data_IF_056348708566
#
_entry.id   IF_056348708566
#
_cell.length_a   1.000
_cell.length_b   1.000
_cell.length_c   1.000
_cell.angle_alpha   90.00
_cell.angle_beta   90.00
_cell.angle_gamma   90.00
#
_symmetry.space_group_name_H-M   'P 1'
#
loop_
_entity.id
_entity.type
_entity.pdbx_description
1 polymer ?
#
# COMPACT_ATOMS: atom_id res chain seq x y z
N UNK A 1 -97.87 -8.47 42.42
CA UNK A 1 -97.19 -8.57 44.23
C UNK A 1 -95.44 -8.86 43.54
N UNK A 2 -95.07 -7.86 44.07
CA UNK A 2 -93.64 -7.36 43.76
C UNK A 2 -93.22 -8.06 44.43
N UNK A 3 -91.70 -8.68 44.17
CA UNK A 3 -90.56 -8.60 45.16
C UNK A 3 -89.35 -8.31 44.50
N UNK A 4 -88.26 -7.59 45.43
CA UNK A 4 -87.64 -6.88 44.97
C UNK A 4 -85.96 -8.13 44.29
N UNK A 5 -85.47 -7.37 43.30
CA UNK A 5 -84.36 -7.81 43.06
C UNK A 5 -82.81 -7.10 44.15
N UNK A 6 -81.94 -8.37 44.63
CA UNK A 6 -81.12 -8.05 45.46
C UNK A 6 -79.78 -7.62 44.75
N UNK A 7 -79.54 -6.44 44.90
CA UNK A 7 -77.81 -6.38 44.13
C UNK A 7 -77.11 -7.01 44.93
N UNK A 8 -76.30 -7.84 45.28
CA UNK A 8 -74.60 -8.09 45.30
C UNK A 8 -73.45 -7.49 44.84
N UNK A 9 -72.49 -6.28 45.18
CA UNK A 9 -71.38 -5.90 44.80
C UNK A 9 -70.05 -7.00 45.54
N UNK A 10 -69.36 -6.68 44.74
CA UNK A 10 -67.84 -7.19 45.63
C UNK A 10 -67.51 -8.86 44.36
N UNK A 11 -66.62 -8.09 43.43
CA UNK A 11 -65.38 -8.79 43.05
C UNK A 11 -64.62 -7.53 42.10
N UNK A 12 -64.01 -6.62 42.03
CA UNK A 12 -62.92 -6.19 41.93
C UNK A 12 -61.67 -6.53 41.27
N UNK A 13 -61.44 -8.01 40.40
CA UNK A 13 -60.30 -8.45 40.85
C UNK A 13 -59.36 -7.38 39.58
N UNK A 14 -58.12 -6.81 39.96
CA UNK A 14 -57.30 -5.97 40.24
C UNK A 14 -56.19 -7.36 39.02
N UNK A 15 -56.14 -7.05 37.53
CA UNK A 15 -55.48 -7.55 36.92
C UNK A 15 -54.55 -6.36 36.91
N UNK A 16 -52.93 -6.72 37.14
CA UNK A 16 -51.94 -6.00 37.28
C UNK A 16 -51.15 -6.37 36.24
N UNK A 17 -51.11 -6.26 34.91
CA UNK A 17 -50.31 -6.50 33.83
C UNK A 17 -48.98 -5.81 33.99
N UNK A 18 -48.19 -6.77 34.15
CA UNK A 18 -47.02 -6.76 34.17
C UNK A 18 -46.37 -6.31 32.46
N UNK A 19 -46.13 -4.85 32.56
CA UNK A 19 -45.23 -4.47 30.98
C UNK A 19 -44.06 -5.41 30.98
N UNK A 20 -43.42 -6.19 30.27
CA UNK A 20 -41.97 -6.39 30.28
C UNK A 20 -41.74 -5.88 29.06
N UNK A 21 -40.89 -4.71 29.32
CA UNK A 21 -40.07 -4.01 28.42
C UNK A 21 -38.78 -4.43 27.97
N UNK A 22 -39.31 -5.57 26.74
CA UNK A 22 -38.07 -6.11 26.61
C UNK A 22 -37.30 -4.99 25.54
N UNK A 23 -36.07 -4.35 26.24
CA UNK A 23 -35.24 -3.74 25.62
C UNK A 23 -34.44 -4.61 24.56
N UNK A 24 -34.72 -4.83 23.43
CA UNK A 24 -33.67 -5.23 22.78
C UNK A 24 -32.45 -4.23 22.50
N UNK A 25 -31.99 -4.81 22.79
CA UNK A 25 -30.14 -4.04 22.75
C UNK A 25 -29.57 -4.44 21.18
N UNK A 26 -30.03 -3.44 20.16
CA UNK A 26 -29.21 -3.56 19.29
C UNK A 26 -28.01 -3.94 18.92
N UNK A 27 -27.02 -4.72 19.08
CA UNK A 27 -25.94 -5.15 18.89
C UNK A 27 -25.14 -4.65 17.62
N UNK A 28 -25.04 -3.15 17.62
CA UNK A 28 -24.70 -2.52 16.02
C UNK A 28 -23.22 -3.26 16.14
N UNK A 29 -23.19 -4.28 15.65
CA UNK A 29 -21.68 -4.81 14.91
C UNK A 29 -21.37 -4.14 14.14
N UNK A 30 -20.42 -3.10 14.75
CA UNK A 30 -19.44 -2.12 14.50
C UNK A 30 -18.63 -3.71 13.43
N UNK A 31 -18.97 -3.73 11.74
CA UNK A 31 -18.32 -4.05 10.87
C UNK A 31 -16.73 -3.53 11.35
N UNK A 32 -15.35 -3.95 11.25
CA UNK A 32 -14.06 -3.06 11.99
C UNK A 32 -14.34 -1.97 10.30
N UNK A 33 -14.44 -0.87 10.33
CA UNK A 33 -14.21 0.06 9.35
C UNK A 33 -12.83 0.02 9.19
N UNK A 34 -11.94 -0.79 8.02
CA UNK A 34 -10.33 -0.71 7.62
C UNK A 34 -10.10 1.03 7.68
N UNK A 35 -9.19 0.97 8.02
CA UNK A 35 -8.50 2.35 7.84
C UNK A 35 -8.34 3.12 7.00
N UNK A 36 -8.75 4.41 6.72
CA UNK A 36 -8.60 5.08 5.27
C UNK A 36 -6.98 4.76 4.76
N UNK A 37 -7.21 4.36 3.51
CA UNK A 37 -5.80 4.31 2.90
C UNK A 37 -5.04 5.68 2.67
N UNK A 38 -5.43 6.59 2.74
CA UNK A 38 -5.04 8.09 2.81
C UNK A 38 -4.97 9.20 4.10
N UNK A 39 -4.25 9.23 4.19
CA UNK A 39 -5.17 10.14 6.25
C UNK A 39 -4.07 11.46 5.86
N UNK A 40 -4.77 12.71 6.72
CA UNK A 40 -3.82 14.22 6.20
C UNK A 40 -3.44 14.08 7.90
N UNK A 41 -2.42 15.44 7.18
CA UNK A 41 -1.78 15.72 8.49
C UNK A 41 -2.24 16.51 9.76
N UNK A 42 -3.54 17.01 10.13
CA UNK A 42 -4.74 17.26 10.68
C UNK A 42 -5.25 15.50 11.56
N UNK A 43 -5.75 15.50 10.73
CA UNK A 43 -6.05 13.73 10.84
C UNK A 43 -4.77 13.19 11.71
N UNK A 44 -4.04 12.69 11.68
CA UNK A 44 -2.50 12.27 11.86
C UNK A 44 -2.58 12.90 13.53
N UNK A 45 -2.25 13.93 13.46
CA UNK A 45 -2.06 15.18 14.68
C UNK A 45 -3.13 14.98 15.44
N UNK A 46 -4.59 14.95 15.78
CA UNK A 46 -5.13 14.39 16.31
C UNK A 46 -5.46 12.89 16.86
N UNK A 47 -4.35 12.17 16.47
CA UNK A 47 -4.21 11.10 17.19
C UNK A 47 -3.11 10.37 17.37
N UNK A 48 -2.27 11.38 17.78
CA UNK A 48 -0.49 11.22 18.22
C UNK A 48 -1.08 10.64 19.26
N UNK A 49 -1.63 10.44 20.37
CA UNK A 49 -2.11 10.15 21.49
C UNK A 49 -2.75 8.76 21.84
N UNK A 50 -3.04 8.11 20.83
CA UNK A 50 -3.83 6.77 20.15
C UNK A 50 -2.49 5.56 20.74
N UNK A 51 -3.07 4.77 21.80
CA UNK A 51 -1.63 2.91 21.94
C UNK A 51 -1.61 2.57 21.06
N UNK A 52 -2.72 2.35 20.08
CA UNK A 52 -2.28 1.50 19.06
C UNK A 52 -2.19 1.87 17.62
N UNK A 53 -1.49 3.66 17.46
CA UNK A 53 -1.06 3.77 16.40
C UNK A 53 0.23 4.10 16.41
N UNK A 54 1.32 3.74 15.15
CA UNK A 54 2.63 4.20 14.60
C UNK A 54 2.94 4.73 13.82
N UNK A 55 3.84 5.72 14.54
CA UNK A 55 3.84 6.77 12.77
C UNK A 55 4.68 6.01 12.20
N UNK A 56 5.48 5.52 11.35
CA UNK A 56 6.61 4.77 10.42
C UNK A 56 7.05 5.76 9.47
N UNK A 57 8.41 6.47 10.14
CA UNK A 57 9.01 7.63 8.94
C UNK A 57 9.93 6.36 8.32
N UNK A 58 9.79 6.23 7.28
CA UNK A 58 10.17 5.65 6.01
C UNK A 58 11.21 5.93 5.58
N UNK A 59 11.65 7.53 5.42
CA UNK A 59 12.57 8.22 4.99
C UNK A 59 14.07 7.53 4.50
N UNK A 60 14.99 7.84 3.10
CA UNK A 60 15.80 6.78 2.88
C UNK A 60 16.74 7.81 2.04
N UNK A 61 17.58 7.13 1.44
CA UNK A 61 18.68 7.68 0.50
C UNK A 61 17.49 8.04 -0.64
N UNK A 62 17.19 7.18 -1.10
CA UNK A 62 15.76 7.32 -2.33
C UNK A 62 15.25 8.55 -2.29
N UNK A 63 15.17 9.72 -1.40
CA UNK A 63 14.74 10.68 -1.10
C UNK A 63 15.04 11.89 -0.71
N UNK A 64 16.20 11.40 -0.81
CA UNK A 64 17.78 12.66 -0.06
C UNK A 64 17.78 12.36 1.23
N UNK A 65 16.76 11.89 1.99
CA UNK A 65 16.98 11.83 3.31
C UNK A 65 17.68 11.02 4.56
N UNK A 66 16.33 9.82 4.53
CA UNK A 66 17.53 8.88 5.85
C UNK A 66 17.73 9.20 7.31
N UNK A 67 17.90 8.99 7.93
CA UNK A 67 18.01 8.60 9.72
C UNK A 67 18.90 10.00 9.92
N UNK A 68 19.46 10.81 9.32
CA UNK A 68 19.99 11.92 9.62
C UNK A 68 18.77 13.37 9.13
N UNK A 69 18.04 13.15 8.46
CA UNK A 69 16.55 14.01 7.95
C UNK A 69 15.63 13.84 9.01
N UNK A 70 15.94 12.54 9.75
CA UNK A 70 14.87 11.76 10.72
C UNK A 70 15.30 12.50 11.89
N UNK A 71 16.37 12.59 12.18
CA UNK A 71 17.22 12.92 13.71
C UNK A 71 17.25 14.43 13.38
N UNK A 72 17.07 15.19 12.31
CA UNK A 72 17.11 17.24 12.43
C UNK A 72 15.49 17.27 12.57
N UNK A 73 14.10 16.57 12.24
CA UNK A 73 13.21 16.59 12.31
C UNK A 73 12.14 15.64 11.97
N UNK A 74 11.30 14.69 13.07
CA UNK A 74 10.19 14.00 12.58
C UNK A 74 8.96 14.29 13.17
N UNK A 75 8.03 13.71 12.68
CA UNK A 75 6.71 13.83 13.41
C UNK A 75 7.08 12.79 14.77
N UNK A 76 6.37 14.10 15.86
CA UNK A 76 6.33 13.35 17.45
C UNK A 76 5.82 12.36 17.77
N UNK A 77 6.83 11.28 18.22
CA UNK A 77 6.32 9.67 18.71
C UNK A 77 6.91 8.83 17.12
N UNK A 78 7.30 9.19 16.58
CA UNK A 78 7.61 8.30 15.09
C UNK A 78 8.60 7.47 14.96
N UNK A 79 8.15 6.12 14.71
CA UNK A 79 9.87 5.29 14.71
C UNK A 79 10.40 5.16 12.95
N UNK A 80 11.41 5.39 13.07
CA UNK A 80 12.00 5.00 12.02
C UNK A 80 12.83 3.82 11.33
N UNK A 81 12.52 3.34 9.85
CA UNK A 81 12.70 2.54 9.20
C UNK A 81 13.29 2.68 8.00
N UNK A 82 14.31 2.68 7.40
CA UNK A 82 15.24 3.36 6.40
C UNK A 82 14.35 2.23 5.13
N UNK A 83 13.80 2.97 4.48
CA UNK A 83 13.02 1.97 3.39
C UNK A 83 14.11 1.29 2.25
N UNK A 84 15.34 1.72 2.04
CA UNK A 84 16.46 0.59 1.96
C UNK A 84 16.81 -0.01 2.58
N UNK A 85 17.44 -0.02 3.81
CA UNK A 85 18.66 -0.40 4.84
C UNK A 85 17.33 -1.40 5.87
N UNK A 86 16.32 -1.25 5.76
CA UNK A 86 15.63 -1.84 6.67
C UNK A 86 15.24 -3.28 6.87
N UNK A 87 15.26 -3.73 5.75
CA UNK A 87 14.93 -5.32 5.13
C UNK A 87 13.75 -4.99 4.53
N UNK A 88 12.76 -3.91 4.17
CA UNK A 88 11.67 -3.92 3.75
C UNK A 88 11.40 -4.54 2.03
N UNK A 89 13.13 -4.58 1.76
CA UNK A 89 13.07 -5.43 0.18
C UNK A 89 14.56 -6.43 0.52
N UNK A 90 14.30 -8.01 0.27
CA UNK A 90 15.47 -8.41 0.47
C UNK A 90 16.58 -8.96 -1.00
N UNK A 91 17.96 -9.31 -0.59
CA UNK A 91 18.13 -10.14 -2.13
C UNK A 91 18.09 -11.64 -2.06
N UNK A 92 17.45 -12.23 -2.83
CA UNK A 92 16.96 -13.79 -2.72
C UNK A 92 17.38 -14.28 -4.27
N UNK A 93 17.91 -15.65 -3.94
CA UNK A 93 18.94 -16.20 -4.92
C UNK A 93 19.41 -15.35 -6.06
N UNK A 94 20.00 -14.39 -5.52
CA UNK A 94 21.41 -13.61 -6.47
C UNK A 94 20.02 -12.82 -7.19
N UNK A 95 18.59 -12.52 -6.52
CA UNK A 95 17.91 -11.09 -7.29
C UNK A 95 17.54 -10.60 -6.10
N UNK A 96 17.70 -8.94 -5.85
CA UNK A 96 17.54 -8.31 -5.15
C UNK A 96 16.32 -7.76 -5.28
N UNK A 97 15.81 -6.53 -3.88
CA UNK A 97 14.45 -6.04 -4.21
C UNK A 97 13.07 -7.13 -3.85
N UNK A 98 13.94 -8.69 -3.38
CA UNK A 98 12.66 -9.71 -2.94
C UNK A 98 11.56 -9.11 -2.07
N UNK A 99 10.41 -9.75 -1.84
CA UNK A 99 10.10 -9.54 -0.65
C UNK A 99 10.39 -10.81 0.26
N UNK A 100 10.50 -10.01 1.41
CA UNK A 100 11.03 -10.53 2.91
C UNK A 100 10.22 -12.54 2.90
N UNK A 101 11.01 -13.31 3.47
CA UNK A 101 10.16 -14.02 3.96
C UNK A 101 9.36 -13.62 5.13
N UNK A 102 8.68 -14.99 5.52
CA UNK A 102 7.53 -14.85 6.81
C UNK A 102 7.79 -14.33 8.15
N UNK A 103 9.38 -15.09 7.90
CA UNK A 103 10.51 -14.74 9.35
C UNK A 103 11.09 -13.49 9.79
N UNK A 104 11.32 -12.86 8.48
CA UNK A 104 12.20 -11.56 8.11
C UNK A 104 10.74 -10.61 8.59
N UNK A 105 9.61 -11.07 7.59
CA UNK A 105 8.58 -9.95 7.84
C UNK A 105 8.14 -9.60 9.58
N UNK A 106 7.97 -11.08 10.43
CA UNK A 106 7.54 -10.91 11.08
C UNK A 106 9.02 -9.97 11.95
N UNK A 107 10.09 -10.55 12.28
CA UNK A 107 10.96 -9.62 13.04
C UNK A 107 10.94 -8.48 12.29
N UNK A 108 10.84 -8.14 11.35
CA UNK A 108 10.66 -6.43 10.89
C UNK A 108 9.83 -5.60 11.77
N UNK A 109 8.97 -6.25 11.31
CA UNK A 109 7.12 -5.75 11.96
C UNK A 109 7.53 -5.94 13.59
N UNK A 110 7.55 -6.29 14.17
CA UNK A 110 7.34 -6.80 15.72
C UNK A 110 8.73 -5.74 15.82
N UNK A 111 9.73 -5.86 15.67
CA UNK A 111 11.03 -5.13 16.18
C UNK A 111 10.56 -3.20 16.05
N UNK A 112 9.66 -2.84 15.08
CA UNK A 112 8.74 -1.28 14.75
C UNK A 112 7.89 -1.39 15.73
N UNK A 113 7.48 -2.17 17.02
CA UNK A 113 6.41 -1.92 17.73
C UNK A 113 5.20 -2.58 16.95
N UNK A 114 4.54 -3.21 16.01
CA UNK A 114 3.70 -3.04 15.09
C UNK A 114 3.61 -4.68 15.96
N UNK A 115 2.22 -4.75 16.27
CA UNK A 115 1.44 -6.59 16.11
C UNK A 115 0.10 -6.13 15.31
N UNK A 116 -1.33 -6.96 15.20
CA UNK A 116 -2.06 -7.20 14.50
C UNK A 116 -3.41 -6.18 14.58
N UNK A 117 -3.15 -5.33 15.78
CA UNK A 117 -4.37 -4.24 16.23
C UNK A 117 -3.67 -2.97 15.89
N UNK A 118 -2.35 -3.14 15.67
CA UNK A 118 -1.39 -1.66 15.29
C UNK A 118 -2.40 -1.18 13.90
N UNK A 119 -2.86 0.40 14.30
CA UNK A 119 -3.11 1.43 12.91
C UNK A 119 -1.46 1.90 12.66
N UNK A 120 -1.37 1.77 11.31
CA UNK A 120 0.25 1.89 11.23
C UNK A 120 0.55 2.78 10.28
N UNK A 121 0.33 4.34 10.25
CA UNK A 121 0.53 5.22 9.70
C UNK A 121 2.31 5.67 9.03
N UNK A 122 2.56 5.36 7.43
CA UNK A 122 3.23 5.09 6.99
C UNK A 122 4.01 6.80 6.45
N UNK A 123 4.56 7.13 6.81
CA UNK A 123 5.37 8.50 6.36
C UNK A 123 6.36 8.92 5.57
N UNK A 124 6.00 9.35 4.11
CA UNK A 124 7.60 9.07 3.45
C UNK A 124 7.78 10.74 3.64
N UNK A 125 8.84 11.24 2.81
CA UNK A 125 9.56 12.32 2.77
C UNK A 125 8.55 13.42 2.13
N UNK A 126 7.10 13.12 1.10
CA UNK A 126 6.54 14.01 0.33
C UNK A 126 7.02 15.01 -0.64
N UNK A 127 7.99 14.54 -1.76
CA UNK A 127 8.68 15.04 -2.26
C UNK A 127 8.90 14.83 -3.87
N UNK A 128 8.67 13.64 -4.55
CA UNK A 128 8.67 13.01 -5.35
C UNK A 128 7.81 11.47 -5.36
N UNK A 129 7.40 11.31 -6.59
CA UNK A 129 7.04 10.37 -7.31
C UNK A 129 7.60 8.91 -6.31
N UNK A 130 9.21 9.14 -6.50
CA UNK A 130 9.81 8.23 -5.71
C UNK A 130 9.83 7.39 -4.39
N UNK A 131 9.67 8.63 -3.63
CA UNK A 131 9.57 8.42 -2.47
C UNK A 131 8.10 8.16 -1.96
N UNK A 132 6.99 8.58 -2.78
CA UNK A 132 5.72 7.58 -2.95
C UNK A 132 5.75 6.75 -3.05
N UNK A 133 6.59 6.13 -3.84
CA UNK A 133 6.75 4.46 -4.36
C UNK A 133 7.61 3.70 -3.49
N UNK A 134 8.05 4.33 -2.40
CA UNK A 134 8.67 4.01 -0.96
C UNK A 134 7.42 3.62 -0.04
N UNK A 135 6.32 4.58 0.22
CA UNK A 135 5.54 4.57 0.82
C UNK A 135 4.41 3.24 0.66
N UNK A 136 4.18 3.53 -0.82
CA UNK A 136 3.29 2.41 -1.05
C UNK A 136 3.91 0.81 -1.69
N UNK A 137 5.09 0.51 -1.28
CA UNK A 137 5.69 -0.20 -1.53
C UNK A 137 5.87 -0.86 0.17
N UNK A 138 5.91 -0.07 1.00
CA UNK A 138 6.00 -0.48 2.42
C UNK A 138 4.71 -0.96 2.93
N UNK A 139 3.50 0.04 2.63
CA UNK A 139 2.26 -0.19 2.33
C UNK A 139 1.63 -1.72 2.09
N UNK A 140 1.73 -1.80 1.09
CA UNK A 140 1.97 -3.31 0.12
C UNK A 140 2.60 -3.96 1.19
N UNK A 141 3.72 -4.27 1.76
CA UNK A 141 4.73 -5.17 2.13
C UNK A 141 3.60 -5.80 3.45
N UNK A 142 3.47 -4.56 4.57
CA UNK A 142 2.86 -4.36 5.68
C UNK A 142 1.22 -5.16 5.61
N UNK A 143 0.17 -4.63 3.99
CA UNK A 143 -0.50 -5.59 4.04
C UNK A 143 -0.74 -6.76 3.39
N UNK A 144 0.51 -7.50 2.59
CA UNK A 144 0.88 -8.86 2.70
C UNK A 144 1.16 -9.91 3.88
N UNK A 145 1.57 -8.88 4.77
CA UNK A 145 2.31 -9.44 5.88
C UNK A 145 1.09 -9.73 6.81
N UNK A 146 -0.22 -9.42 6.41
CA UNK A 146 -1.29 -9.34 7.44
C UNK A 146 -1.80 -8.23 8.01
N UNK A 147 -0.77 -7.19 8.42
CA UNK A 147 -1.20 -6.14 8.98
C UNK A 147 -2.85 -5.44 8.57
N UNK A 148 -3.81 -5.00 9.21
CA UNK A 148 -4.96 -4.63 8.69
C UNK A 148 -5.42 -2.72 8.46
N UNK A 149 -4.35 -2.39 9.61
CA UNK A 149 -4.97 -0.72 9.64
C UNK A 149 -3.66 0.20 9.36
N UNK A 150 -3.99 0.37 7.49
CA UNK A 150 -2.79 1.01 7.18
C UNK A 150 -2.86 2.37 6.31
N UNK A 151 -2.14 3.44 6.89
CA UNK A 151 -2.62 4.65 6.13
C UNK A 151 -1.31 5.04 5.56
N UNK A 152 -1.11 6.23 4.78
CA UNK A 152 -0.40 6.68 4.17
C UNK A 152 -0.38 7.82 4.68
N UNK A 153 0.67 8.56 4.85
CA UNK A 153 0.34 10.20 5.24
C UNK A 153 0.32 11.17 3.83
N UNK A 154 -0.76 11.42 3.61
CA UNK A 154 -0.73 12.45 1.78
C UNK A 154 0.21 13.65 2.30
N UNK A 155 1.09 13.49 1.45
CA UNK A 155 2.13 14.68 0.83
C UNK A 155 3.19 14.66 2.25
N UNK A 156 3.23 13.00 2.85
CA UNK A 156 4.41 12.99 3.92
C UNK A 156 4.35 14.08 5.02
N UNK A 157 6.02 13.96 4.81
CA UNK A 157 6.90 14.87 6.08
C UNK A 157 6.42 16.23 5.59
N UNK A 158 6.34 16.24 4.21
CA UNK A 158 6.41 17.61 4.07
C UNK A 158 5.17 18.43 3.87
N UNK A 159 3.89 17.42 4.20
CA UNK A 159 3.01 18.22 4.16
C UNK A 159 2.74 18.33 5.75
N UNK A 160 3.00 17.45 6.42
CA UNK A 160 3.33 17.73 7.78
C UNK A 160 3.58 19.33 8.64
N UNK A 161 4.70 19.56 7.63
CA UNK A 161 5.75 21.09 7.72
C UNK A 161 4.76 21.84 7.15
N UNK A 162 4.16 21.72 6.37
CA UNK A 162 3.44 22.96 5.62
C UNK A 162 2.25 23.40 6.34
N UNK A 163 1.69 22.59 7.06
CA UNK A 163 0.44 22.54 7.82
C UNK A 163 1.12 22.93 9.27
N UNK A 164 2.35 23.53 9.70
CA UNK A 164 2.88 23.93 10.59
C UNK A 164 2.47 23.18 11.94
N UNK A 165 2.87 21.85 11.63
CA UNK A 165 2.62 21.07 12.67
C UNK A 165 3.62 20.71 13.67
N UNK A 166 3.64 20.50 14.90
CA UNK A 166 5.02 20.26 15.79
C UNK A 166 6.16 19.11 14.90
N UNK A 167 7.72 19.46 15.48
CA UNK A 167 8.56 18.18 14.86
C UNK A 167 8.83 18.25 16.34
N UNK A 168 9.59 17.00 16.52
CA UNK A 168 10.54 16.16 17.48
C UNK A 168 11.75 16.27 16.99
N UNK A 169 12.91 16.05 17.87
CA UNK A 169 13.95 16.44 16.83
C UNK A 169 15.03 14.81 17.89
N UNK A 170 15.98 14.31 17.76
CA UNK A 170 16.64 12.90 17.43
C UNK A 170 16.37 11.61 17.24
N UNK A 171 15.81 10.40 18.28
CA UNK A 171 15.60 9.47 17.56
C UNK A 171 14.47 8.84 18.68
N UNK A 172 13.61 8.12 18.13
CA UNK A 172 12.96 7.55 18.54
C UNK A 172 12.95 5.51 18.60
N UNK A 173 13.25 5.40 19.99
CA UNK A 173 13.21 3.20 19.78
C UNK A 173 11.83 3.17 19.78
N UNK A 174 11.36 2.21 19.05
CA UNK A 174 10.01 1.57 19.29
C UNK A 174 10.21 0.55 20.58
N UNK A 175 9.25 0.19 20.59
CA UNK A 175 8.94 -0.62 21.89
C UNK A 175 8.53 -2.85 21.29
N UNK A 176 9.51 -3.08 21.17
CA UNK A 176 9.05 -4.43 20.31
C UNK A 176 7.89 -4.95 20.83
N UNK A 177 6.88 -5.35 19.81
CA UNK A 177 5.93 -6.78 20.01
C UNK A 177 6.31 -7.42 19.33
N UNK A 178 5.58 -8.76 19.64
CA UNK A 178 5.06 -10.09 18.72
C UNK A 178 4.08 -9.52 17.54
N UNK A 179 4.51 -9.90 16.52
CA UNK A 179 4.13 -9.78 15.50
C UNK A 179 4.02 -11.18 14.28
N UNK A 180 2.72 -12.00 14.12
CA UNK A 180 2.51 -13.23 13.25
C UNK A 180 2.03 -13.04 12.18
N UNK A 181 2.51 -13.49 10.87
CA UNK A 181 2.48 -12.83 9.72
C UNK A 181 1.14 -13.78 9.56
N UNK A 182 0.35 -13.23 8.67
CA UNK A 182 -1.14 -13.68 8.30
C UNK A 182 -0.95 -13.58 6.47
N UNK A 183 -0.15 -13.80 5.99
CA UNK A 183 0.23 -13.52 4.40
C UNK A 183 -0.94 -13.58 3.62
N UNK A 184 -1.51 -12.11 2.96
CA UNK A 184 -2.26 -12.41 2.10
C UNK A 184 -1.44 -12.66 0.87
N UNK A 185 -1.89 -13.91 -0.61
CA UNK A 185 -1.10 -13.94 -1.31
C UNK A 185 -2.35 -13.85 -2.65
N UNK A 186 -3.07 -13.05 -2.37
CA UNK A 186 -4.33 -12.46 -3.31
C UNK A 186 -3.99 -11.59 -3.93
N UNK A 187 -3.37 -10.37 -3.16
CA UNK A 187 -2.58 -9.15 -3.68
C UNK A 187 -0.84 -9.52 -4.29
N UNK A 188 -0.55 -10.84 -4.48
CA UNK A 188 0.78 -11.00 -5.36
C UNK A 188 0.50 -11.68 -6.20
N UNK A 189 1.41 -11.28 -7.20
CA UNK A 189 1.65 -12.39 -8.25
C UNK A 189 3.15 -12.78 -8.39
N UNK A 190 3.59 -13.95 -8.43
CA UNK A 190 4.69 -14.59 -8.28
C UNK A 190 5.38 -14.80 -10.34
N UNK A 191 6.61 -14.82 -10.35
CA UNK A 191 6.73 -15.24 -11.84
C UNK A 191 6.10 -16.24 -12.45
N UNK A 192 5.63 -17.35 -11.88
CA UNK A 192 4.87 -18.06 -12.49
C UNK A 192 3.28 -17.69 -13.16
N UNK A 193 3.30 -16.99 -12.35
CA UNK A 193 1.26 -16.43 -12.73
C UNK A 193 1.64 -15.91 -14.04
N UNK A 194 2.88 -14.55 -13.73
CA UNK A 194 3.31 -13.75 -14.82
C UNK A 194 3.20 -14.64 -16.28
N UNK A 195 4.39 -15.63 -16.18
CA UNK A 195 4.41 -16.41 -17.45
C UNK A 195 3.30 -16.80 -17.69
N UNK A 196 2.23 -17.77 -16.85
CA UNK A 196 0.82 -17.71 -16.80
C UNK A 196 -0.12 -17.07 -18.07
N UNK A 197 0.32 -15.98 -17.87
CA UNK A 197 -0.32 -14.76 -18.22
C UNK A 197 -0.43 -14.14 -19.54
N UNK A 198 1.24 -14.68 -19.36
CA UNK A 198 1.60 -14.15 -21.08
C UNK A 198 1.34 -15.20 -22.04
N UNK A 199 1.51 -16.23 -21.69
CA UNK A 199 1.60 -16.99 -22.75
C UNK A 199 -0.24 -17.60 -23.21
N UNK A 200 -1.03 -17.41 -22.52
CA UNK A 200 -2.13 -17.48 -21.89
C UNK A 200 -3.34 -16.67 -21.46
N UNK A 201 -3.47 -15.41 -21.38
CA UNK A 201 -4.33 -13.88 -20.89
C UNK A 201 -4.98 -14.73 -19.48
N UNK A 202 -5.53 -13.97 -19.43
CA UNK A 202 -6.65 -14.10 -18.38
C UNK A 202 -6.21 -12.82 -17.07
N UNK A 203 -5.35 -12.14 -17.30
CA UNK A 203 -5.21 -10.50 -16.66
C UNK A 203 -4.23 -9.73 -17.66
N UNK A 204 -4.64 -8.54 -17.29
CA UNK A 204 -3.55 -7.24 -18.10
C UNK A 204 -2.43 -7.37 -17.09
N UNK A 205 -1.74 -7.39 -17.81
CA UNK A 205 -0.20 -6.89 -17.26
C UNK A 205 -0.12 -5.31 -17.90
N UNK A 206 0.34 -4.60 -16.55
CA UNK A 206 0.71 -2.96 -16.40
C UNK A 206 2.33 -2.79 -16.11
N UNK A 207 2.65 -2.15 -16.98
CA UNK A 207 4.08 -1.81 -16.99
C UNK A 207 4.31 -0.34 -16.52
N UNK A 208 4.39 -0.06 -14.83
CA UNK A 208 4.42 1.45 -14.29
C UNK A 208 5.77 2.00 -14.39
N UNK A 209 6.76 1.78 -15.45
CA UNK A 209 8.33 2.39 -15.88
C UNK A 209 7.28 3.89 -16.83
N UNK A 210 8.35 4.41 -16.92
CA UNK A 210 8.65 5.48 -17.47
C UNK A 210 8.79 4.84 -19.53
N UNK A 211 8.11 5.36 -20.36
CA UNK A 211 8.01 4.67 -21.68
C UNK A 211 9.48 4.76 -22.22
N UNK A 212 10.70 4.90 -21.68
CA UNK A 212 11.64 5.02 -21.79
C UNK A 212 12.24 3.71 -21.65
N UNK A 213 11.81 2.93 -20.39
CA UNK A 213 12.36 1.63 -20.09
C UNK A 213 11.24 0.52 -20.72
N UNK A 214 10.13 0.91 -21.16
CA UNK A 214 9.24 0.16 -21.53
C UNK A 214 9.43 -0.37 -23.10
N UNK A 215 9.84 0.58 -23.64
CA UNK A 215 10.39 0.74 -25.01
C UNK A 215 11.61 0.11 -25.59
N UNK A 216 12.35 0.31 -24.13
CA UNK A 216 13.49 -0.65 -24.17
C UNK A 216 14.68 0.59 -24.54
N UNK A 217 14.51 1.49 -24.23
CA UNK A 217 15.83 2.92 -24.49
C UNK A 217 16.11 2.68 -23.43
N UNK A 218 16.09 2.11 -22.14
CA UNK A 218 16.77 2.00 -20.79
C UNK A 218 16.32 1.02 -20.13
N UNK A 219 17.09 0.43 -19.10
CA UNK A 219 17.27 -0.16 -18.30
C UNK A 219 17.23 0.13 -16.96
N UNK A 220 17.07 -0.54 -15.95
CA UNK A 220 17.30 -0.36 -14.74
C UNK A 220 18.80 -1.40 -14.25
N UNK A 221 19.59 -0.75 -13.61
CA UNK A 221 21.24 -1.75 -13.45
C UNK A 221 21.46 -2.84 -13.03
N UNK A 222 20.25 -3.37 -12.38
CA UNK A 222 19.80 -4.39 -11.98
C UNK A 222 19.46 -5.60 -13.15
N UNK A 223 18.46 -5.22 -13.90
CA UNK A 223 17.92 -5.75 -15.03
C UNK A 223 18.65 -6.27 -16.21
N UNK A 224 18.96 -7.48 -16.61
CA UNK A 224 19.32 -8.62 -17.59
C UNK A 224 19.39 -7.93 -19.25
N UNK A 225 17.82 -7.21 -19.21
CA UNK A 225 17.28 -6.92 -20.65
C UNK A 225 16.60 -5.45 -20.41
N UNK A 226 16.66 -5.40 -22.13
CA UNK A 226 16.13 -3.79 -22.10
C UNK A 226 14.97 -4.56 -22.31
N UNK A 227 13.54 -3.48 -22.29
CA UNK A 227 12.56 -4.12 -23.15
C UNK A 227 10.93 -4.12 -21.50
N UNK A 228 9.81 -4.61 -22.06
CA UNK A 228 9.02 -5.12 -21.58
C UNK A 228 8.86 -6.67 -21.65
N UNK A 229 7.92 -7.49 -20.43
CA UNK A 229 7.46 -8.39 -20.08
C UNK A 229 6.12 -8.00 -21.76
N UNK A 230 6.24 -9.21 -22.75
CA UNK A 230 5.13 -9.27 -24.04
C UNK A 230 3.19 -9.10 -23.70
N UNK A 231 2.62 -7.88 -24.55
CA UNK A 231 1.70 -8.03 -24.55
C UNK A 231 1.05 -6.88 -22.82
N UNK A 232 2.12 -6.73 -22.17
CA UNK A 232 2.06 -5.36 -21.29
C UNK A 232 1.50 -4.15 -21.80
N UNK A 233 0.71 -3.64 -21.54
CA UNK A 233 0.02 -2.06 -21.05
C UNK A 233 1.24 -1.58 -20.30
N UNK A 234 1.20 0.10 -20.94
CA UNK A 234 1.85 0.91 -19.85
C UNK A 234 1.27 1.78 -19.72
N UNK A 235 1.29 2.31 -18.03
CA UNK A 235 0.78 3.14 -17.53
C UNK A 235 1.94 3.45 -16.22
N UNK A 236 2.51 4.53 -16.57
CA UNK A 236 3.65 5.34 -16.15
C UNK A 236 2.82 5.28 -14.38
N UNK A 237 3.32 5.51 -13.48
CA UNK A 237 3.40 5.39 -12.17
C UNK A 237 3.17 6.84 -11.68
N UNK A 238 4.09 7.71 -12.93
CA UNK A 238 3.80 9.14 -12.52
C UNK A 238 2.48 9.89 -13.17
N UNK A 239 1.77 9.09 -14.00
CA UNK A 239 0.81 9.41 -14.17
C UNK A 239 -0.54 9.45 -12.92
N UNK A 240 -0.09 8.75 -11.87
CA UNK A 240 -0.94 9.40 -11.18
C UNK A 240 -0.78 10.55 -10.04
N UNK A 241 0.36 10.50 -10.31
CA UNK A 241 1.17 11.83 -9.47
C UNK A 241 0.61 13.16 -9.80
N UNK A 242 0.48 14.11 -8.56
CA UNK A 242 0.80 15.33 -8.78
C UNK A 242 1.91 16.37 -8.31
N UNK A 243 2.94 16.62 -8.94
CA UNK A 243 4.28 16.85 -8.72
C UNK A 243 3.97 18.15 -8.44
N UNK A 244 3.35 18.91 -8.59
CA UNK A 244 2.99 20.43 -8.17
C UNK A 244 2.50 20.22 -6.60
N UNK A 245 1.53 19.55 -6.11
CA UNK A 245 1.50 18.92 -4.36
C UNK A 245 2.47 17.76 -4.14
N UNK A 246 2.91 17.44 -4.75
CA UNK A 246 3.22 16.37 -4.29
C UNK A 246 3.07 15.42 -3.61
N UNK A 247 1.59 15.28 -4.02
CA UNK A 247 0.77 14.13 -3.95
C UNK A 247 0.21 13.50 -4.39
N UNK A 248 -0.74 11.90 -4.82
CA UNK A 248 -1.85 11.58 -5.19
C UNK A 248 -2.97 12.49 -5.98
N UNK A 249 -2.93 11.81 -7.85
CA UNK A 249 -4.01 12.84 -8.01
C UNK A 249 -5.82 12.60 -7.20
N UNK A 250 -6.62 13.65 -7.27
CA UNK A 250 -7.68 13.95 -7.32
C UNK A 250 -8.39 12.49 -7.58
N UNK A 251 -9.41 11.82 -7.00
CA UNK A 251 -10.00 9.86 -6.87
C UNK A 251 -10.27 10.27 -8.51
N UNK A 252 -11.27 11.06 -9.30
CA UNK A 252 -11.36 11.05 -10.17
C UNK A 252 -10.64 11.76 -11.45
N UNK A 253 -9.49 12.20 -10.98
CA UNK A 253 -7.95 11.88 -12.69
C UNK A 253 -7.64 11.07 -12.20
N UNK A 254 -7.57 9.95 -10.66
CA UNK A 254 -6.99 8.49 -10.83
C UNK A 254 -7.82 7.52 -11.32
N UNK A 255 -8.99 7.73 -11.69
CA UNK A 255 -10.02 7.07 -12.35
C UNK A 255 -9.78 6.97 -14.04
N UNK A 256 -9.39 8.47 -14.09
CA UNK A 256 -9.14 8.62 -15.63
C UNK A 256 -8.14 7.99 -16.86
N UNK A 257 -7.12 8.10 -15.47
CA UNK A 257 -5.51 7.05 -15.78
C UNK A 257 -5.85 5.57 -15.96
N UNK A 258 -6.57 5.15 -15.08
CA UNK A 258 -6.95 3.57 -14.66
C UNK A 258 -7.73 3.35 -15.34
N UNK A 259 -8.60 3.64 -16.36
CA UNK A 259 -9.58 3.34 -17.03
C UNK A 259 -9.40 2.86 -18.74
N UNK A 260 -7.63 3.52 -18.35
CA UNK A 260 -6.60 3.04 -20.11
C UNK A 260 -6.79 1.43 -19.79
N UNK A 261 -6.77 0.93 -18.81
CA UNK A 261 -6.48 -0.42 -18.66
C UNK A 261 -8.33 -1.30 -18.50
N UNK A 262 -8.02 -2.19 -19.20
CA UNK A 262 -9.49 -3.20 -19.24
C UNK A 262 -10.02 -3.36 -18.24
N UNK A 263 -11.23 -3.86 -18.59
CA UNK A 263 -11.58 -4.02 -16.81
C UNK A 263 -11.19 -5.70 -16.59
N UNK A 264 -11.10 -6.45 -15.44
CA UNK A 264 -11.08 -7.81 -14.83
C UNK A 264 -9.46 -7.46 -14.33
N UNK A 265 -8.61 -8.28 -14.25
CA UNK A 265 -7.82 -8.43 -13.09
C UNK A 265 -6.58 -8.01 -13.55
N UNK A 266 -5.78 -7.27 -12.89
CA UNK A 266 -4.37 -6.63 -13.53
C UNK A 266 -3.32 -7.14 -12.50
N UNK A 267 -2.15 -7.11 -13.35
CA UNK A 267 -0.74 -7.05 -12.48
C UNK A 267 0.28 -6.52 -13.21
N UNK A 268 0.34 -5.26 -11.87
CA UNK A 268 1.13 -4.55 -11.78
C UNK A 268 2.72 -4.80 -11.61
N UNK A 269 3.72 -4.34 -12.19
CA UNK A 269 4.84 -4.40 -12.17
C UNK A 269 5.97 -3.45 -12.81
N UNK A 270 6.94 -2.92 -12.71
CA UNK A 270 8.12 -2.04 -13.25
C UNK A 270 9.52 -2.49 -13.27
N UNK A 271 10.64 -2.02 -12.58
CA UNK A 271 12.04 -2.46 -12.81
C UNK A 271 11.70 -3.68 -11.33
N UNK A 272 11.44 -3.15 -10.50
CA UNK A 272 11.66 -3.76 -8.88
C UNK A 272 10.61 -4.13 -7.63
N UNK A 273 9.27 -3.61 -8.48
CA UNK A 273 7.62 -3.65 -7.50
C UNK A 273 7.59 -2.43 -6.87
N UNK A 274 8.67 -1.40 -6.78
CA UNK A 274 8.74 0.19 -6.15
C UNK A 274 7.60 0.96 -6.88
N UNK A 275 7.68 1.18 -8.22
CA UNK A 275 6.94 2.41 -8.64
C UNK A 275 5.55 1.15 -9.18
N UNK A 276 5.75 0.34 -9.71
CA UNK A 276 4.06 -0.85 -9.42
C UNK A 276 3.05 -0.59 -8.01
N UNK A 277 4.04 -0.64 -7.13
CA UNK A 277 3.00 -0.93 -5.84
C UNK A 277 2.23 0.59 -5.68
N UNK A 278 2.66 1.86 -6.32
CA UNK A 278 1.74 2.96 -6.57
C UNK A 278 0.77 2.86 -7.17
N UNK A 279 0.55 1.83 -8.50
CA UNK A 279 -0.21 1.84 -9.21
C UNK A 279 -1.25 0.84 -8.87
N UNK A 280 -1.09 -0.89 -7.90
CA UNK A 280 -1.63 -1.38 -7.35
C UNK A 280 -2.46 -0.46 -6.03
N UNK A 281 -1.38 0.44 -5.65
CA UNK A 281 -1.66 1.32 -4.58
C UNK A 281 -3.23 2.12 -5.33
N UNK A 282 -2.98 2.69 -6.58
CA UNK A 282 -4.33 2.93 -6.60
C UNK A 282 -5.74 2.59 -7.19
N UNK A 283 -5.08 1.52 -8.14
CA UNK A 283 -6.43 -0.09 -8.37
C UNK A 283 -6.71 -0.44 -7.42
N UNK A 284 -6.22 -0.72 -6.53
CA UNK A 284 -6.54 -1.91 -4.92
C UNK A 284 -7.47 -1.00 -4.37
N UNK A 285 -6.48 -0.07 -3.58
CA UNK A 285 -6.88 0.37 -2.49
C UNK A 285 -7.91 1.57 -2.80
N UNK A 286 -7.64 2.29 -3.71
CA UNK A 286 -7.93 4.24 -4.11
C UNK A 286 -9.34 3.50 -4.98
N UNK A 287 -9.30 3.08 -5.99
CA UNK A 287 -10.10 2.55 -6.71
C UNK A 287 -11.28 1.28 -6.60
N UNK A 288 -10.96 0.56 -5.62
CA UNK A 288 -11.19 -0.78 -5.52
C UNK A 288 -11.56 -1.65 -6.38
N UNK A 289 -10.45 -1.98 -7.20
CA UNK A 289 -10.45 -3.18 -8.21
C UNK A 289 -9.19 -4.19 -7.12
N UNK A 290 -10.31 -5.03 -7.03
CA UNK A 290 -9.70 -6.08 -5.65
C UNK A 290 -9.05 -7.21 -6.10
N UNK A 291 -9.10 -7.41 -7.69
CA UNK A 291 -8.43 -8.24 -8.57
C UNK A 291 -6.86 -7.94 -9.08
N UNK A 292 -6.63 -6.65 -8.57
CA UNK A 292 -5.25 -6.18 -8.84
C UNK A 292 -4.47 -6.87 -7.86
N UNK A 293 -3.52 -6.95 -8.31
CA UNK A 293 -2.18 -7.54 -8.42
C UNK A 293 -0.54 -6.98 -8.24
N UNK A 294 0.26 -7.13 -7.55
CA UNK A 294 1.53 -6.74 -7.36
C UNK A 294 2.49 -8.13 -8.03
N UNK A 295 3.53 -7.77 -9.04
CA UNK A 295 4.30 -8.69 -9.05
C UNK A 295 5.70 -8.05 -8.57
N UNK A 296 5.82 -8.32 -7.43
CA UNK A 296 7.32 -7.59 -6.66
C UNK A 296 8.67 -7.63 -6.95
N UNK A 297 8.89 -8.74 -8.03
CA UNK A 297 10.07 -9.26 -8.37
C UNK A 297 9.92 -8.33 -9.69
N UNK A 298 9.51 -8.22 -10.18
CA UNK A 298 9.48 -7.06 -11.46
C UNK A 298 10.54 -7.50 -12.68
N UNK A 299 10.82 -6.96 -13.76
CA UNK A 299 11.49 -6.66 -14.39
C UNK A 299 13.38 -7.42 -14.09
N UNK A 300 13.53 -7.39 -12.40
CA UNK A 300 15.04 -7.66 -12.12
C UNK A 300 14.76 -9.23 -11.94
N UNK A 301 13.08 -10.05 -11.43
CA UNK A 301 13.60 -11.61 -11.36
C UNK A 301 12.80 -11.94 -12.97
N UNK A 302 12.03 -11.13 -13.44
CA UNK A 302 12.05 -11.35 -14.77
C UNK A 302 13.15 -11.99 -15.98
N UNK A 303 13.98 -10.57 -16.21
CA UNK A 303 14.76 -11.11 -16.36
C UNK A 303 16.06 -12.14 -15.87
N UNK A 304 16.31 -11.88 -14.89
CA UNK A 304 17.20 -12.92 -14.14
C UNK A 304 16.77 -14.46 -14.51
N UNK A 305 15.92 -14.61 -15.38
CA UNK A 305 16.14 -16.34 -16.04
C UNK A 305 16.01 -15.93 -17.52
N UNK A 306 16.79 -16.29 -18.29
CA UNK A 306 16.55 -15.91 -20.04
C UNK A 306 16.09 -16.58 -20.71
N UNK A 307 15.30 -17.73 -20.23
CA UNK A 307 13.90 -18.33 -21.02
C UNK A 307 12.90 -17.36 -20.99
N UNK A 308 12.58 -16.12 -20.18
CA UNK A 308 11.24 -15.68 -20.18
C UNK A 308 11.25 -14.65 -21.25
N UNK A 309 10.41 -14.44 -22.08
CA UNK A 309 10.25 -13.58 -23.08
C UNK A 309 10.25 -11.78 -23.33
N UNK A 310 10.96 -11.16 -23.90
CA UNK A 310 10.89 -9.94 -23.54
C UNK A 310 10.83 -9.43 -25.21
N UNK A 311 9.68 -8.17 -24.90
CA UNK A 311 9.59 -7.30 -26.08
C UNK A 311 10.18 -5.99 -25.95
N UNK A 312 10.94 -5.56 -26.89
CA UNK A 312 11.59 -4.24 -26.88
C UNK A 312 11.38 -3.93 -28.24
N UNK A 313 11.48 -2.46 -28.54
CA UNK A 313 11.33 -1.53 -29.59
C UNK A 313 12.90 -1.49 -29.67
N UNK A 314 13.82 -1.50 -29.46
CA UNK A 314 15.51 -1.44 -29.17
C UNK A 314 15.72 -1.96 -30.76
N UNK A 315 16.73 -1.79 -31.40
CA UNK A 315 16.90 -2.08 -32.33
C UNK A 315 18.45 -2.75 -32.78
N UNK A 316 19.28 -3.60 -33.42
CA UNK A 316 20.51 -3.90 -33.71
C UNK A 316 21.16 -2.17 -33.83
N UNK A 317 20.72 -1.67 -34.16
CA UNK A 317 21.35 -0.10 -34.55
C UNK A 317 21.55 0.83 -32.98
N UNK A 318 20.50 0.33 -32.17
CA UNK A 318 20.93 1.25 -31.46
C UNK A 318 21.71 0.40 -30.46
N UNK A 319 21.68 -0.88 -30.34
CA UNK A 319 23.12 -1.52 -29.53
C UNK A 319 24.18 -1.05 -30.31
N UNK A 320 24.58 -0.41 -31.53
CA UNK A 320 25.86 -0.53 -32.24
C UNK A 320 25.68 0.84 -31.78
N UNK A 321 24.91 1.95 -31.82
CA UNK A 321 25.54 3.19 -31.57
C UNK A 321 25.75 3.50 -30.03
N UNK A 322 25.25 2.75 -29.15
CA UNK A 322 25.54 2.86 -27.62
C UNK A 322 27.04 1.93 -27.35
N UNK A 323 27.18 1.38 -28.24
CA UNK A 323 28.51 0.60 -28.34
C UNK A 323 30.24 1.49 -28.80
N UNK A 324 29.67 2.41 -29.81
CA UNK A 324 30.36 3.72 -30.11
C UNK A 324 30.06 4.89 -29.57
N UNK A 325 29.83 4.86 -28.32
CA UNK A 325 29.23 5.96 -27.91
C UNK A 325 28.92 6.79 -28.22
N UNK A 326 27.89 6.59 -29.39
CA UNK A 326 27.08 7.58 -30.63
C UNK A 326 25.45 7.70 -29.67
N UNK A 327 25.55 8.85 -28.70
CA UNK A 327 24.16 8.64 -27.80
C UNK A 327 23.23 8.40 -28.38
N UNK A 328 21.92 8.14 -27.68
CA UNK A 328 20.84 7.73 -27.85
C UNK A 328 19.74 9.76 -28.40
#
# INVERSE_FOLDING_TARGET
MKTPVRFNPFNAVRRLGAAMLFSAAMAVSVAGAHADPLVTPKWLNERLADTDLVVLDIRSAIDGGGAQAYAAGHIPKSVHSDYDKAGWRVTRNNVPFMVPTVPELEKLIGDLGIDEDTHVVVVPAGVSVLDLGSATRTYWTLKYAGVKNISILDGGIAAWRTAGLPLETGTNAPSPKIFTATVDKSILAEAADVESIEGKGGATLVDARPASFFLGKEKAPASKAYGRIPGALNIDSAEFYDSESNRLKAKAALAVVADTAPAGPIVNYCNTGHWASTDWFVFHELLGRKDAKLYAGSMVEWTSNDSRPIESSRTKWDDLKKALGLGS
#
